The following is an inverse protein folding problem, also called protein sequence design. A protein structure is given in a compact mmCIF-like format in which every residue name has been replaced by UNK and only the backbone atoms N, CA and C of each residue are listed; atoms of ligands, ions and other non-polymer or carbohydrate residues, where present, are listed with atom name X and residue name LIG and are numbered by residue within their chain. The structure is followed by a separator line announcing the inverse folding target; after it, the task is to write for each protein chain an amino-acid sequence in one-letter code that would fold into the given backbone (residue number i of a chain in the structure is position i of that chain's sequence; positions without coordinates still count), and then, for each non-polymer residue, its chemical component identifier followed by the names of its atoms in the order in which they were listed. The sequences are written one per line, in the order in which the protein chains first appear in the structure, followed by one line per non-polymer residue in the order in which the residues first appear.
data_IF_934792823517
#
_entry.id   IF_934792823517
#
_cell.length_a   1.000
_cell.length_b   1.000
_cell.length_c   1.000
_cell.angle_alpha   90.00
_cell.angle_beta   90.00
_cell.angle_gamma   90.00
#
_symmetry.space_group_name_H-M   'P 1'
#
loop_
_entity.id
_entity.type
_entity.pdbx_description
1 polymer ?
#
# COMPACT_ATOMS: atom_id res chain seq x y z
N UNK A 1 14.15 -22.77 10.15
CA UNK A 1 14.60 -24.26 10.40
C UNK A 1 14.57 -25.22 9.53
N UNK A 2 13.47 -25.69 9.02
CA UNK A 2 12.88 -26.74 7.82
C UNK A 2 13.87 -25.67 6.16
N UNK A 3 14.04 -24.81 6.03
CA UNK A 3 14.42 -24.28 4.78
C UNK A 3 16.42 -24.29 5.31
N UNK A 4 16.96 -25.09 5.70
CA UNK A 4 18.36 -24.71 6.43
C UNK A 4 18.69 -23.20 7.22
N UNK A 5 17.47 -22.49 6.77
CA UNK A 5 18.10 -20.51 6.99
C UNK A 5 18.52 -20.45 8.34
N UNK A 6 18.21 -21.31 9.79
CA UNK A 6 18.77 -21.12 10.85
C UNK A 6 19.00 -22.64 11.57
N UNK A 7 19.71 -22.21 12.42
CA UNK A 7 20.37 -23.08 13.20
C UNK A 7 19.71 -23.95 13.99
N UNK A 8 19.06 -25.14 14.29
CA UNK A 8 18.47 -25.77 15.09
C UNK A 8 18.97 -25.75 16.61
N UNK A 9 19.82 -25.91 16.63
CA UNK A 9 20.25 -25.77 18.12
C UNK A 9 19.93 -24.53 19.12
N UNK A 10 20.41 -23.02 18.11
CA UNK A 10 20.34 -21.92 18.53
C UNK A 10 18.62 -21.46 18.71
N UNK A 11 17.60 -22.23 18.06
CA UNK A 11 16.65 -22.18 17.90
C UNK A 11 15.84 -22.67 19.12
N UNK A 12 16.29 -23.75 19.14
CA UNK A 12 15.82 -24.73 20.68
C UNK A 12 16.49 -24.09 22.14
N UNK A 13 17.51 -22.95 22.37
CA UNK A 13 18.12 -22.40 22.86
C UNK A 13 17.26 -21.47 23.61
N UNK A 14 16.75 -20.45 22.12
CA UNK A 14 16.16 -19.51 22.45
C UNK A 14 14.53 -19.47 22.53
N UNK A 15 13.67 -20.70 22.07
CA UNK A 15 12.72 -21.10 22.01
C UNK A 15 12.54 -21.03 23.22
N UNK A 16 12.62 -21.20 24.96
CA UNK A 16 12.55 -22.00 25.82
C UNK A 16 11.36 -21.33 26.11
N UNK A 17 10.52 -19.92 25.96
CA UNK A 17 9.98 -19.27 26.36
C UNK A 17 9.07 -18.97 25.47
N UNK A 18 7.77 -19.06 24.25
CA UNK A 18 7.62 -18.15 23.10
C UNK A 18 6.51 -17.40 23.88
N UNK A 19 6.52 -15.98 24.03
CA UNK A 19 6.03 -15.18 23.93
C UNK A 19 5.16 -14.66 22.82
N UNK A 20 4.01 -14.95 22.75
CA UNK A 20 3.11 -14.69 21.17
C UNK A 20 2.93 -13.18 21.73
N UNK A 21 3.31 -11.96 20.76
CA UNK A 21 2.91 -10.40 20.65
C UNK A 21 1.95 -10.37 20.10
N UNK A 22 0.72 -10.00 20.29
CA UNK A 22 -0.28 -9.68 19.31
C UNK A 22 -0.51 -8.79 18.41
N UNK A 23 -0.70 -8.55 16.91
CA UNK A 23 -0.75 -7.40 16.38
C UNK A 23 -1.67 -6.71 17.01
N UNK A 24 -1.35 -5.19 16.62
CA UNK A 24 -1.88 -4.07 17.46
C UNK A 24 -3.93 -4.20 16.64
N UNK A 25 -3.70 -4.98 15.18
CA UNK A 25 -5.22 -5.51 14.89
C UNK A 25 -6.19 -5.84 15.98
N UNK A 26 -5.37 -6.86 16.98
CA UNK A 26 -6.14 -8.03 17.24
C UNK A 26 -6.19 -7.19 18.77
N UNK A 27 -5.80 -6.61 19.27
CA UNK A 27 -5.85 -5.11 20.48
C UNK A 27 -6.06 -3.84 20.41
N UNK A 28 -7.37 -3.56 19.74
CA UNK A 28 -7.70 -2.31 19.29
C UNK A 28 -7.84 -1.43 20.04
N UNK A 29 -8.22 -1.61 21.52
CA UNK A 29 -8.84 -1.21 22.55
C UNK A 29 -7.18 -0.25 23.20
N UNK A 30 -5.61 -1.08 22.93
CA UNK A 30 -4.60 -0.71 23.34
C UNK A 30 -4.48 1.02 22.59
N UNK A 31 -5.24 1.61 21.20
CA UNK A 31 -4.67 2.49 20.28
C UNK A 31 -4.84 3.72 20.87
N UNK A 32 -6.02 4.05 21.42
CA UNK A 32 -5.95 5.30 22.49
C UNK A 32 -4.82 5.49 22.80
N UNK A 33 -4.52 4.68 24.46
CA UNK A 33 -3.43 4.94 24.94
C UNK A 33 -2.53 5.12 24.50
N UNK A 34 -1.59 3.81 23.77
CA UNK A 34 -0.84 4.14 22.81
C UNK A 34 -0.64 5.56 21.86
N UNK A 35 -1.53 6.29 21.06
CA UNK A 35 -1.72 7.49 20.77
C UNK A 35 -1.32 7.64 21.67
N UNK A 36 -1.73 8.36 22.99
CA UNK A 36 -1.80 9.54 23.65
C UNK A 36 -0.11 9.87 23.97
N UNK A 37 0.61 8.09 24.16
CA UNK A 37 1.67 8.22 24.99
C UNK A 37 2.72 9.02 23.62
N UNK A 38 2.21 8.49 22.35
CA UNK A 38 3.39 9.02 21.49
C UNK A 38 2.96 10.84 21.10
N UNK A 39 1.64 10.79 21.70
CA UNK A 39 1.58 12.46 21.02
C UNK A 39 2.06 13.29 22.10
N UNK A 40 2.33 12.99 23.26
CA UNK A 40 2.87 13.28 24.50
C UNK A 40 4.35 13.60 24.16
N UNK A 41 5.32 12.38 23.77
CA UNK A 41 6.10 12.39 23.32
C UNK A 41 6.53 13.48 22.01
N UNK A 42 6.23 13.24 20.77
CA UNK A 42 6.67 14.31 20.00
C UNK A 42 6.43 15.34 20.47
N UNK A 43 5.07 16.07 21.12
CA UNK A 43 5.12 17.11 21.40
C UNK A 43 5.95 17.80 22.25
N UNK A 44 6.30 17.22 23.12
CA UNK A 44 7.38 17.22 24.31
C UNK A 44 8.43 17.78 23.23
N UNK A 45 8.96 16.25 22.59
CA UNK A 45 9.98 16.65 21.46
C UNK A 45 10.43 17.49 20.12
N UNK A 46 8.93 18.01 20.01
CA UNK A 46 9.03 19.34 19.01
C UNK A 46 8.59 20.57 19.43
N UNK A 47 8.52 20.92 20.78
CA UNK A 47 8.01 21.94 21.37
C UNK A 47 6.93 23.14 21.30
N UNK A 48 6.04 22.19 20.12
CA UNK A 48 3.91 22.18 19.87
C UNK A 48 3.29 22.02 20.80
N UNK A 49 2.14 22.95 20.91
CA UNK A 49 1.33 22.84 21.89
C UNK A 49 -0.20 21.78 21.57
N UNK A 50 0.25 20.83 20.78
CA UNK A 50 -0.68 20.02 21.21
C UNK A 50 -1.79 19.28 22.19
N UNK A 51 -2.81 19.11 22.52
CA UNK A 51 -3.00 19.11 23.96
C UNK A 51 -3.85 17.79 23.47
N UNK A 52 -3.93 17.47 22.15
CA UNK A 52 -5.35 16.16 22.22
C UNK A 52 -5.77 15.53 20.64
N UNK A 53 -6.47 14.78 20.61
CA UNK A 53 -6.58 14.14 19.20
C UNK A 53 -8.17 13.85 19.12
N UNK A 54 -8.73 14.50 17.59
CA UNK A 54 -10.06 14.95 17.76
C UNK A 54 -10.64 13.42 18.16
N UNK A 55 -11.75 13.37 18.05
CA UNK A 55 -12.74 11.97 18.40
C UNK A 55 -12.92 11.22 16.95
N UNK A 56 -13.03 12.34 15.92
CA UNK A 56 -13.09 11.70 14.58
C UNK A 56 -11.66 11.17 14.17
N UNK A 57 -10.88 12.53 14.52
CA UNK A 57 -9.33 11.25 14.29
C UNK A 57 -9.02 9.99 14.79
N UNK A 58 -9.00 10.00 16.25
CA UNK A 58 -9.29 8.90 17.06
C UNK A 58 -10.05 7.75 16.49
N UNK A 59 -11.19 7.87 15.90
CA UNK A 59 -12.00 6.67 15.29
C UNK A 59 -11.27 5.89 14.31
N UNK A 60 -10.66 6.97 12.99
CA UNK A 60 -9.93 6.94 12.30
C UNK A 60 -8.73 5.45 12.87
N UNK A 61 -8.25 6.32 13.41
CA UNK A 61 -7.00 5.12 14.38
C UNK A 61 -7.65 3.87 15.03
N UNK A 62 -8.57 3.80 15.29
CA UNK A 62 -8.79 2.50 15.92
C UNK A 62 -9.59 1.52 14.69
N UNK A 63 -10.23 2.08 14.07
CA UNK A 63 -10.78 1.49 12.89
C UNK A 63 -9.69 1.15 11.83
N UNK A 64 -8.31 1.63 11.57
CA UNK A 64 -7.04 1.33 10.75
C UNK A 64 -6.91 0.06 11.25
N UNK A 65 -6.13 -1.15 10.47
CA UNK A 65 -5.79 -2.25 10.71
C UNK A 65 -4.46 -2.21 10.61
N UNK A 66 -3.40 -1.07 10.70
CA UNK A 66 -2.23 -1.27 11.27
C UNK A 66 -1.69 -2.48 10.82
N UNK A 67 -1.24 -2.66 9.41
CA UNK A 67 -0.30 -3.66 9.19
C UNK A 67 1.71 -3.60 9.36
N UNK A 68 1.81 -2.47 9.51
CA UNK A 68 3.04 -1.82 10.32
C UNK A 68 2.72 -1.94 12.19
N UNK A 69 1.76 -2.53 12.80
CA UNK A 69 1.89 -2.19 14.10
C UNK A 69 2.05 -1.22 14.79
N UNK A 70 2.44 -0.84 15.97
CA UNK A 70 2.86 -0.19 16.44
C UNK A 70 3.82 0.76 15.83
N UNK A 71 4.84 0.70 15.40
CA UNK A 71 5.45 1.13 14.61
C UNK A 71 4.95 2.33 12.96
N UNK A 72 4.15 1.64 12.80
CA UNK A 72 3.28 2.52 12.08
C UNK A 72 2.46 3.02 12.97
N UNK A 73 1.91 3.12 13.70
CA UNK A 73 1.05 4.38 14.83
C UNK A 73 2.13 5.02 15.06
N UNK A 74 2.85 4.63 15.49
CA UNK A 74 4.23 5.87 15.95
C UNK A 74 4.56 6.75 14.86
N UNK A 75 5.14 6.46 14.22
CA UNK A 75 4.99 7.44 12.88
C UNK A 75 3.86 8.37 12.15
N UNK A 76 2.59 7.91 12.05
CA UNK A 76 1.75 8.61 11.95
C UNK A 76 1.24 8.85 12.94
N UNK A 77 1.41 9.23 13.94
CA UNK A 77 1.19 10.17 15.08
C UNK A 77 2.29 11.10 14.88
N UNK A 78 3.84 11.15 14.82
CA UNK A 78 4.86 11.97 14.81
C UNK A 78 4.73 12.79 13.58
N UNK A 79 4.18 12.53 12.56
CA UNK A 79 3.99 12.86 10.91
C UNK A 79 2.62 14.14 11.33
N UNK A 80 1.95 13.53 12.09
CA UNK A 80 0.38 14.03 12.48
C UNK A 80 0.91 15.35 13.41
N UNK A 81 1.98 15.37 14.80
CA UNK A 81 2.54 16.21 15.17
C UNK A 81 2.76 17.39 14.60
N UNK A 82 4.04 16.43 13.46
CA UNK A 82 4.59 17.76 12.52
C UNK A 82 3.64 18.88 11.83
N UNK A 83 2.52 18.13 11.01
CA UNK A 83 1.97 18.62 10.25
C UNK A 83 0.77 19.42 10.65
N UNK A 84 0.57 19.76 11.95
CA UNK A 84 -0.53 20.43 13.04
C UNK A 84 -0.01 21.64 13.13
N UNK A 85 -1.25 22.52 13.02
CA UNK A 85 -0.90 23.62 12.82
C UNK A 85 -2.09 24.16 13.99
N UNK A 86 -3.00 22.95 14.75
CA UNK A 86 -3.83 23.75 15.96
C UNK A 86 -3.73 22.87 17.00
N UNK A 87 -4.28 23.19 18.25
CA UNK A 87 -3.91 22.57 19.67
C UNK A 87 -4.69 21.05 19.48
N UNK A 88 -5.26 20.65 18.65
CA UNK A 88 -5.80 19.19 18.24
C UNK A 88 -5.55 18.35 17.02
N UNK A 89 -5.06 17.43 17.20
CA UNK A 89 -5.05 16.57 15.76
C UNK A 89 -5.89 16.90 15.25
N UNK A 90 -6.69 16.56 13.84
CA UNK A 90 -7.08 16.61 12.94
C UNK A 90 -7.67 16.03 11.88
N UNK A 91 -8.40 15.13 11.87
CA UNK A 91 -8.01 14.01 10.46
C UNK A 91 -7.61 14.08 9.79
N UNK A 92 -7.50 15.18 9.11
CA UNK A 92 -6.95 15.89 7.47
C UNK A 92 -5.40 15.82 7.93
N UNK A 93 -5.25 16.06 9.07
CA UNK A 93 -3.59 15.83 9.15
C UNK A 93 -2.84 14.23 9.41
N UNK A 94 -3.54 12.99 9.31
CA UNK A 94 -3.84 11.79 9.31
C UNK A 94 -3.43 11.60 7.76
N UNK A 95 -2.43 10.60 7.54
CA UNK A 95 -2.14 10.21 6.09
C UNK A 95 -3.29 9.65 5.32
N UNK A 96 -3.48 10.23 4.01
CA UNK A 96 -4.78 9.98 3.11
C UNK A 96 -5.50 8.32 3.39
N UNK A 97 -4.37 7.59 3.34
CA UNK A 97 -4.33 5.82 2.95
C UNK A 97 -5.21 5.21 4.67
N UNK A 98 -4.93 6.30 5.77
CA UNK A 98 -5.60 6.34 7.06
C UNK A 98 -7.28 6.42 7.06
N UNK A 99 -7.45 8.04 6.22
CA UNK A 99 -8.88 8.60 5.85
C UNK A 99 -9.42 7.92 4.75
N UNK A 100 -8.85 7.11 4.00
CA UNK A 100 -9.80 6.76 3.12
C UNK A 100 -9.48 5.32 3.61
N UNK A 101 -10.96 4.89 4.10
CA UNK A 101 -11.00 3.31 4.84
C UNK A 101 -10.67 1.91 4.02
N UNK A 102 -10.09 2.65 2.67
CA UNK A 102 -9.36 1.20 1.63
C UNK A 102 -8.18 0.57 2.44
N UNK A 103 -8.73 0.11 3.77
CA UNK A 103 -7.87 -1.12 4.45
C UNK A 103 -8.15 -2.15 3.83
N UNK A 104 -8.20 -2.17 2.02
CA UNK A 104 -7.71 -3.89 1.59
C UNK A 104 -6.08 -4.14 1.46
N UNK A 105 -5.69 -4.97 1.66
CA UNK A 105 -4.28 -4.51 1.13
C UNK A 105 -4.36 -4.71 -0.40
N UNK A 106 -3.54 -4.00 -1.00
CA UNK A 106 -3.80 -3.71 -1.92
C UNK A 106 -3.50 -4.97 -3.33
N UNK A 107 -5.57 -5.08 -3.35
CA UNK A 107 -5.95 -5.78 -4.70
C UNK A 107 -6.41 -4.29 -5.38
N UNK A 108 -5.76 -3.52 -5.41
CA UNK A 108 -5.97 -2.81 -6.57
C UNK A 108 -6.03 -3.46 -7.62
N UNK A 109 -7.35 -3.74 -8.07
CA UNK A 109 -7.86 -4.36 -9.59
C UNK A 109 -7.84 -3.11 -10.14
N UNK A 110 -6.20 -2.84 -11.09
CA UNK A 110 -6.34 -1.33 -11.74
C UNK A 110 -7.64 -1.37 -12.84
N UNK A 111 -8.69 -2.52 -12.85
CA UNK A 111 -9.94 -2.39 -13.30
C UNK A 111 -10.97 -2.63 -12.44
N UNK A 112 -11.62 -1.45 -12.73
CA UNK A 112 -13.34 -1.94 -11.72
C UNK A 112 -14.16 -2.02 -13.18
N UNK A 113 -14.72 -3.41 -12.78
CA UNK A 113 -15.92 -3.90 -13.58
C UNK A 113 -17.28 -2.74 -13.62
N UNK A 114 -17.60 -2.10 -14.67
CA UNK A 114 -18.62 -1.18 -14.51
C UNK A 114 -20.04 -1.95 -14.24
N UNK A 115 -20.74 -1.56 -13.45
CA UNK A 115 -22.22 -1.70 -13.40
C UNK A 115 -23.39 -2.60 -14.47
N UNK A 116 -23.04 -1.93 -15.42
CA UNK A 116 -23.65 -2.28 -16.63
C UNK A 116 -23.03 -3.49 -17.81
N UNK A 117 -23.79 -4.21 -19.33
CA UNK A 117 -22.95 -5.23 -19.68
C UNK A 117 -22.00 -4.24 -20.13
N UNK A 118 -20.31 -5.16 -20.29
CA UNK A 118 -19.28 -5.17 -20.04
C UNK A 118 -19.03 -6.03 -21.63
N UNK A 119 -18.42 -5.02 -22.51
CA UNK A 119 -17.72 -6.05 -23.27
C UNK A 119 -16.25 -5.95 -22.98
N UNK A 120 -15.92 -7.24 -22.65
CA UNK A 120 -14.42 -7.48 -21.95
C UNK A 120 -13.54 -7.57 -23.47
N UNK A 121 -14.12 -8.48 -24.50
CA UNK A 121 -13.10 -8.41 -25.86
C UNK A 121 -12.85 -7.25 -26.20
N UNK A 122 -13.43 -5.88 -26.22
CA UNK A 122 -13.19 -5.01 -26.61
C UNK A 122 -12.62 -4.28 -25.89
N UNK A 123 -12.91 -4.31 -24.33
CA UNK A 123 -11.91 -3.75 -23.46
C UNK A 123 -10.42 -4.23 -23.59
N UNK A 124 -9.94 -5.71 -23.66
CA UNK A 124 -9.16 -6.29 -23.42
C UNK A 124 -8.11 -5.82 -24.73
N UNK A 125 -8.08 -5.55 -26.09
CA UNK A 125 -8.34 -5.43 -27.05
C UNK A 125 -7.82 -4.11 -26.74
N UNK A 126 -8.51 -3.11 -26.42
CA UNK A 126 -7.81 -1.63 -25.92
C UNK A 126 -6.54 -1.13 -25.18
N UNK A 127 -6.88 -2.39 -24.12
CA UNK A 127 -5.34 -2.49 -23.08
C UNK A 127 -4.11 -2.72 -23.97
N UNK A 128 -4.56 -4.42 -24.52
CA UNK A 128 -3.51 -4.57 -25.50
C UNK A 128 -2.50 -3.98 -26.73
N UNK A 129 -3.51 -3.00 -27.09
CA UNK A 129 -3.60 -1.87 -28.54
C UNK A 129 -2.42 -0.79 -27.27
N UNK A 130 -2.63 -0.17 -26.35
CA UNK A 130 -1.99 0.67 -25.69
C UNK A 130 -0.59 -0.03 -25.29
N UNK A 131 -0.79 -0.74 -24.54
CA UNK A 131 1.12 -1.77 -24.19
C UNK A 131 1.32 -1.52 -25.44
N UNK A 132 1.20 -2.53 -26.57
CA UNK A 132 1.68 -2.49 -28.00
C UNK A 132 2.42 -0.94 -28.10
N UNK A 133 1.59 -0.35 -28.28
CA UNK A 133 2.38 1.38 -28.69
C UNK A 133 3.33 1.68 -27.63
N UNK A 134 3.00 1.65 -26.24
CA UNK A 134 3.98 1.91 -25.42
C UNK A 134 5.27 1.04 -25.41
N UNK A 135 5.00 -0.54 -25.55
CA UNK A 135 6.51 -1.21 -26.08
C UNK A 135 7.07 -0.19 -27.05
N UNK A 136 6.33 -0.44 -28.39
CA UNK A 136 7.03 0.25 -29.52
C UNK A 136 7.74 1.61 -29.28
N UNK A 137 7.28 2.69 -28.97
CA UNK A 137 7.64 4.02 -28.25
C UNK A 137 8.65 4.01 -27.62
N UNK A 138 8.88 2.88 -26.57
CA UNK A 138 10.22 2.63 -25.74
C UNK A 138 11.33 1.77 -26.64
N UNK A 139 10.71 1.57 -27.21
CA UNK A 139 12.16 0.87 -28.22
C UNK A 139 12.33 1.72 -29.26
N UNK A 140 11.79 2.61 -29.70
CA UNK A 140 12.20 3.61 -30.89
C UNK A 140 11.87 2.91 -32.58
N UNK A 141 10.59 2.41 -32.37
CA UNK A 141 9.73 1.60 -33.35
C UNK A 141 10.35 0.30 -33.67
N UNK A 142 11.56 -0.41 -32.65
CA UNK A 142 12.12 -1.48 -33.15
C UNK A 142 11.06 -2.64 -32.96
N UNK A 143 10.69 -3.44 -33.67
CA UNK A 143 9.79 -4.34 -32.99
C UNK A 143 10.12 -5.46 -32.62
N UNK A 144 11.62 -5.97 -32.99
CA UNK A 144 11.85 -7.19 -32.01
C UNK A 144 12.23 -6.59 -30.47
N UNK A 145 12.67 -5.86 -30.22
CA UNK A 145 13.09 -5.16 -28.91
C UNK A 145 11.58 -5.25 -28.47
N UNK A 146 10.61 -4.43 -28.86
CA UNK A 146 9.64 -4.53 -28.13
C UNK A 146 8.63 -5.65 -28.24
N UNK A 147 9.23 -6.76 -28.56
CA UNK A 147 8.50 -7.68 -28.59
C UNK A 147 9.30 -8.90 -27.31
N UNK A 148 10.42 -8.48 -27.21
CA UNK A 148 11.30 -8.92 -26.34
C UNK A 148 10.88 -8.36 -24.65
N UNK A 149 10.32 -7.25 -24.88
CA UNK A 149 10.13 -6.24 -23.81
C UNK A 149 8.69 -6.69 -23.21
N UNK A 150 7.63 -7.26 -24.12
CA UNK A 150 6.30 -8.16 -24.03
C UNK A 150 6.54 -8.96 -23.45
N UNK A 151 7.45 -9.86 -23.92
CA UNK A 151 7.89 -11.74 -24.15
C UNK A 151 7.09 -12.30 -25.01
N UNK A 152 6.54 -11.54 -26.28
CA UNK A 152 6.19 -12.57 -27.17
C UNK A 152 7.00 -12.31 -28.41
N UNK A 153 6.62 -13.00 -28.91
CA UNK A 153 7.37 -13.94 -30.76
C UNK A 153 7.27 -12.25 -31.50
N UNK A 154 8.54 -12.17 -32.37
CA UNK A 154 8.46 -11.29 -33.64
C UNK A 154 6.90 -11.59 -34.02
N UNK A 155 6.52 -12.70 -34.88
CA UNK A 155 5.62 -13.17 -35.56
C UNK A 155 4.11 -12.60 -34.89
N UNK A 156 4.06 -13.16 -33.41
CA UNK A 156 2.80 -12.78 -32.68
C UNK A 156 2.47 -11.41 -32.36
N UNK A 157 3.87 -10.29 -32.26
CA UNK A 157 3.30 -9.07 -32.13
C UNK A 157 3.23 -8.11 -33.48
N UNK A 158 4.06 -9.28 -34.85
CA UNK A 158 3.41 -8.27 -35.78
C UNK A 158 2.08 -9.17 -36.61
N UNK A 159 1.75 -9.68 -35.82
CA UNK A 159 -0.25 -10.21 -36.12
C UNK A 159 -1.07 -9.58 -35.60
N UNK A 160 -0.58 -9.51 -34.27
CA UNK A 160 -1.13 -8.49 -32.95
C UNK A 160 -1.03 -6.76 -33.95
N UNK A 161 -0.36 -6.28 -34.14
CA UNK A 161 -0.30 -4.56 -34.90
C UNK A 161 -0.82 -4.60 -35.96
N UNK A 162 -1.36 -5.46 -37.04
CA UNK A 162 -1.79 -5.87 -38.33
C UNK A 162 -3.58 -6.04 -37.58
N UNK A 163 -3.70 -6.69 -36.80
CA UNK A 163 -5.59 -7.41 -36.05
C UNK A 163 -5.59 -5.98 -35.39
N UNK A 164 -5.14 -5.02 -34.23
CA UNK A 164 -5.57 -4.13 -33.88
C UNK A 164 -4.88 -2.43 -34.20
N UNK A 165 -4.73 -2.86 -35.67
CA UNK A 165 -4.48 -1.52 -36.98
C UNK A 165 -3.65 -0.45 -36.23
N UNK A 166 -2.79 -0.94 -35.59
CA UNK A 166 -1.86 0.08 -34.71
C UNK A 166 -0.82 1.00 -36.15
N UNK A 167 -0.84 1.54 -35.99
CA UNK A 167 -0.36 3.03 -36.74
C UNK A 167 1.17 3.09 -35.99
N UNK A 168 2.02 2.63 -35.94
CA UNK A 168 4.02 2.86 -36.29
C UNK A 168 4.06 3.91 -36.26
#
# INVERSE_FOLDING_TARGET
IRQGLFREDLYYRIAVINIHLPPLRKRKEDIPLLAEYFLRFYTQKSGKKITGISAQAMKILQSYPWPGNVRQLENTIERAVALETTEIIQPERLPESLRSNDSRPQDHEPFLLPEGPFDLEAFLASVESSLIRQALRQSGGNQVAAAQRLKLTKGSLRHKIQTLQIKV
#
